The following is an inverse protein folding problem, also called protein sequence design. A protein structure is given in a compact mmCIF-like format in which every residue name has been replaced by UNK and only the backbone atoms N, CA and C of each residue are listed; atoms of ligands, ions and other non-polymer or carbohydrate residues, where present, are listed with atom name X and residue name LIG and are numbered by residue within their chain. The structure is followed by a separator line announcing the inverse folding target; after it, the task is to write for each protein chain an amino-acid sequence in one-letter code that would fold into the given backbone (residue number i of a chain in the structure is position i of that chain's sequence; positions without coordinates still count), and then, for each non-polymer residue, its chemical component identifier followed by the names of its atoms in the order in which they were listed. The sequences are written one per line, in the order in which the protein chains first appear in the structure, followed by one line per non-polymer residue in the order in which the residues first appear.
data_IF_831758515007
#
_entry.id   IF_831758515007
#
_cell.length_a   1.000
_cell.length_b   1.000
_cell.length_c   1.000
_cell.angle_alpha   90.00
_cell.angle_beta   90.00
_cell.angle_gamma   90.00
#
_symmetry.space_group_name_H-M   'P 1'
#
loop_
_entity.id
_entity.type
_entity.pdbx_description
1 polymer ?
#
# COMPACT_ATOMS: atom_id res chain seq x y z
N UNK A 1 -25.44 46.16 -0.73
CA UNK A 1 -25.85 45.10 -0.71
C UNK A 1 -25.63 43.91 -1.36
N UNK A 2 -24.77 44.26 -2.41
CA UNK A 2 -24.79 42.90 -3.17
C UNK A 2 -23.20 42.87 -3.07
N UNK A 3 -22.39 43.51 -3.00
CA UNK A 3 -20.73 43.51 -2.61
C UNK A 3 -20.77 42.49 -1.31
N UNK A 4 -21.44 42.47 -0.29
CA UNK A 4 -21.29 41.46 0.60
C UNK A 4 -21.91 40.25 0.69
N UNK A 5 -22.85 40.23 -0.20
CA UNK A 5 -23.68 38.94 -0.60
C UNK A 5 -22.59 38.11 -1.61
N UNK A 6 -22.05 38.56 -2.40
CA UNK A 6 -20.99 38.24 -3.17
C UNK A 6 -19.88 37.89 -2.49
N UNK A 7 -19.46 38.48 -1.03
CA UNK A 7 -18.22 37.65 -0.30
C UNK A 7 -18.70 36.99 0.51
N UNK A 8 -20.34 36.93 0.72
CA UNK A 8 -20.93 35.62 1.31
C UNK A 8 -20.54 34.29 0.69
N UNK A 9 -21.16 34.50 -0.87
CA UNK A 9 -21.20 33.51 -1.83
C UNK A 9 -19.46 32.67 -1.79
N UNK A 10 -18.47 33.56 -1.94
CA UNK A 10 -17.32 33.52 -1.93
C UNK A 10 -16.57 32.65 -0.87
N UNK A 11 -17.19 32.49 0.30
CA UNK A 11 -16.97 31.87 1.53
C UNK A 11 -17.78 30.86 1.66
N UNK A 12 -17.99 30.13 0.96
CA UNK A 12 -19.03 28.69 0.96
C UNK A 12 -18.47 27.85 -0.05
N UNK A 13 -17.45 28.10 -0.61
CA UNK A 13 -16.52 27.38 -1.94
C UNK A 13 -15.28 26.82 -1.80
N UNK A 14 -14.49 27.56 -0.51
CA UNK A 14 -13.29 27.30 0.09
C UNK A 14 -13.59 25.70 1.22
N UNK A 15 -13.67 24.76 0.53
CA UNK A 15 -13.79 23.77 1.37
C UNK A 15 -12.61 22.91 1.19
N UNK A 16 -11.67 22.85 1.91
CA UNK A 16 -10.24 22.19 1.94
C UNK A 16 -10.52 21.01 1.36
N UNK A 17 -9.46 20.82 0.26
CA UNK A 17 -9.47 19.57 -0.26
C UNK A 17 -8.48 18.84 0.08
N UNK A 18 -8.86 17.16 0.17
CA UNK A 18 -8.08 16.41 0.42
C UNK A 18 -7.43 15.41 -0.91
N UNK A 19 -6.41 15.44 -1.03
CA UNK A 19 -5.78 14.68 -2.31
C UNK A 19 -5.90 13.42 -1.63
N UNK A 20 -5.94 12.28 -2.63
CA UNK A 20 -5.98 11.14 -2.05
C UNK A 20 -5.40 10.45 -3.10
N UNK A 21 -4.30 9.57 -2.99
CA UNK A 21 -3.61 8.41 -4.04
C UNK A 21 -3.67 6.91 -3.81
N UNK A 22 -4.79 6.77 -4.06
CA UNK A 22 -5.24 5.07 -4.53
C UNK A 22 -4.48 4.15 -5.56
N UNK A 23 -4.09 2.94 -4.95
CA UNK A 23 -3.78 1.80 -6.15
C UNK A 23 -4.80 1.46 -6.65
N UNK A 24 -4.00 1.41 -8.24
CA UNK A 24 -4.92 0.89 -9.00
C UNK A 24 -4.90 -0.79 -8.64
N UNK A 25 -6.38 -1.15 -9.01
CA UNK A 25 -6.74 -2.76 -9.09
C UNK A 25 -7.59 -2.85 -8.08
N UNK A 26 -7.47 -4.34 -6.86
CA UNK A 26 -8.66 -4.16 -6.16
C UNK A 26 -8.63 -3.63 -4.99
N UNK A 27 -7.44 -3.48 -4.31
CA UNK A 27 -7.01 -2.95 -2.86
C UNK A 27 -7.89 -1.58 -3.29
N UNK A 28 -7.24 -0.58 -4.12
CA UNK A 28 -8.02 0.60 -4.65
C UNK A 28 -9.28 0.56 -4.51
N UNK A 29 -9.83 -0.43 -5.19
CA UNK A 29 -11.56 -0.36 -5.53
C UNK A 29 -11.98 -0.57 -4.43
N UNK A 30 -11.99 -1.92 -3.35
CA UNK A 30 -11.90 -1.76 -1.98
C UNK A 30 -11.97 -0.40 -0.80
N UNK A 31 -11.06 -0.06 -0.70
CA UNK A 31 -10.48 1.32 -0.19
C UNK A 31 -11.30 2.53 -1.05
N UNK A 32 -11.82 2.43 -2.11
CA UNK A 32 -12.55 4.07 -2.71
C UNK A 32 -14.28 3.63 -1.86
N UNK A 33 -14.55 2.17 -2.11
CA UNK A 33 -16.30 1.92 -1.66
C UNK A 33 -16.34 2.12 -0.41
N UNK A 34 -15.16 1.79 0.65
CA UNK A 34 -15.14 2.04 2.11
C UNK A 34 -15.49 3.93 2.09
N UNK A 35 -14.86 4.63 1.99
CA UNK A 35 -14.56 5.67 1.90
C UNK A 35 -15.80 6.52 0.80
N UNK A 36 -16.60 6.16 0.14
CA UNK A 36 -17.66 6.26 -0.78
C UNK A 36 -18.54 5.88 0.29
N UNK A 37 -18.78 4.88 1.06
CA UNK A 37 -19.93 4.66 2.06
C UNK A 37 -19.93 5.41 3.32
N UNK A 38 -18.63 6.20 3.51
CA UNK A 38 -18.65 7.04 4.42
C UNK A 38 -18.90 8.67 3.83
N UNK A 39 -19.49 8.85 2.61
CA UNK A 39 -19.24 10.35 2.43
C UNK A 39 -18.07 11.03 1.77
N UNK A 40 -16.96 10.33 1.33
CA UNK A 40 -16.50 11.22 0.56
C UNK A 40 -16.17 9.81 -0.96
N UNK A 41 -17.83 9.45 -1.73
CA UNK A 41 -17.95 9.05 -2.62
C UNK A 41 -17.68 10.43 -3.88
N UNK A 42 -17.38 10.21 -5.10
CA UNK A 42 -17.02 10.96 -6.36
C UNK A 42 -18.83 11.10 -7.02
N UNK A 43 -19.23 11.70 -7.82
CA UNK A 43 -20.11 11.96 -8.56
C UNK A 43 -20.25 10.89 -9.41
N UNK A 44 -18.39 10.65 -10.42
CA UNK A 44 -18.34 10.21 -11.65
C UNK A 44 -18.78 8.62 -11.07
N UNK A 45 -18.58 7.78 -12.14
CA UNK A 45 -18.64 6.44 -11.90
C UNK A 45 -17.09 6.08 -11.76
N UNK A 46 -16.45 5.61 -10.56
CA UNK A 46 -14.72 5.56 -10.35
C UNK A 46 -14.29 4.34 -11.54
N UNK A 47 -15.00 3.43 -11.70
CA UNK A 47 -14.64 2.30 -12.64
C UNK A 47 -15.38 2.34 -13.62
N UNK A 48 -15.95 3.17 -14.02
CA UNK A 48 -16.23 3.39 -15.62
C UNK A 48 -15.46 4.25 -16.36
N UNK A 49 -14.92 5.17 -15.24
CA UNK A 49 -13.73 6.19 -15.66
C UNK A 49 -12.58 6.04 -16.18
N UNK A 50 -11.62 6.59 -17.19
CA UNK A 50 -10.55 6.55 -17.77
C UNK A 50 -9.92 7.93 -17.28
N UNK A 51 -10.61 8.34 -16.63
CA UNK A 51 -9.99 9.88 -16.08
C UNK A 51 -9.07 8.89 -14.94
N UNK A 52 -7.30 9.54 -14.50
CA UNK A 52 -6.58 9.52 -13.56
C UNK A 52 -7.07 10.48 -12.39
N UNK A 53 -7.61 11.12 -12.34
CA UNK A 53 -8.10 12.03 -11.17
C UNK A 53 -9.99 11.90 -11.21
N UNK A 54 -9.86 11.94 -10.13
CA UNK A 54 -11.66 11.89 -10.07
C UNK A 54 -11.84 12.70 -8.39
N UNK A 55 -12.86 13.53 -8.52
CA UNK A 55 -13.12 14.86 -7.56
C UNK A 55 -14.11 14.82 -7.19
N UNK A 56 -14.83 15.33 -6.04
CA UNK A 56 -15.98 16.02 -5.38
C UNK A 56 -15.37 17.09 -4.35
N UNK A 57 -15.83 18.24 -4.96
CA UNK A 57 -15.31 19.58 -4.18
C UNK A 57 -16.60 19.41 -3.34
N UNK A 58 -17.42 19.54 -3.34
CA UNK A 58 -18.98 19.20 -2.06
C UNK A 58 -18.33 18.03 -1.12
N UNK A 59 -17.88 16.81 -1.06
CA UNK A 59 -16.96 16.32 0.08
C UNK A 59 -15.65 16.71 0.31
N UNK A 60 -15.14 17.51 -0.81
CA UNK A 60 -13.61 18.04 -0.38
C UNK A 60 -12.70 17.36 -0.72
N UNK A 61 -12.95 16.20 -1.82
CA UNK A 61 -11.88 15.15 -1.78
C UNK A 61 -11.58 15.12 -3.41
N UNK A 62 -10.56 14.37 -3.74
CA UNK A 62 -9.67 14.33 -5.22
C UNK A 62 -8.79 13.16 -4.96
N UNK A 63 -9.55 12.08 -6.09
CA UNK A 63 -8.54 10.71 -5.78
C UNK A 63 -7.55 10.62 -7.08
N UNK A 64 -6.21 10.06 -7.14
CA UNK A 64 -5.65 10.20 -7.91
C UNK A 64 -5.11 7.99 -8.13
N UNK A 65 -5.19 7.71 -9.07
CA UNK A 65 -5.18 6.57 -9.51
C UNK A 65 -3.72 6.09 -10.07
N UNK A 66 -3.27 5.43 -9.39
CA UNK A 66 -1.73 5.62 -9.32
C UNK A 66 -1.51 3.60 -9.17
N UNK A 67 0.34 3.55 -9.85
CA UNK A 67 0.27 2.43 -9.30
C UNK A 67 0.72 2.13 -8.52
N UNK A 68 0.68 0.72 -7.16
CA UNK A 68 0.71 0.76 -5.90
C UNK A 68 2.40 0.86 -5.71
N UNK A 69 2.89 0.83 -6.34
CA UNK A 69 4.53 0.94 -6.11
C UNK A 69 4.89 2.64 -6.04
N UNK A 70 4.46 3.29 -6.67
CA UNK A 70 4.15 4.82 -6.86
C UNK A 70 3.37 5.54 -5.39
N UNK A 71 2.05 5.15 -4.87
CA UNK A 71 1.52 5.89 -3.96
C UNK A 71 2.22 6.57 -3.10
N UNK A 72 3.56 5.83 -2.52
CA UNK A 72 4.32 6.26 -0.96
C UNK A 72 5.18 7.49 -2.12
N UNK A 73 5.33 7.30 -3.14
CA UNK A 73 6.13 8.34 -3.73
C UNK A 73 5.16 10.09 -4.50
N UNK A 74 4.21 9.91 -4.23
CA UNK A 74 3.15 10.64 -4.71
C UNK A 74 2.53 11.58 -2.77
N UNK A 75 2.61 10.71 -2.06
CA UNK A 75 2.12 11.10 -0.44
C UNK A 75 3.51 11.93 -0.29
N UNK A 76 4.81 11.37 -0.11
CA UNK A 76 5.89 11.58 0.23
C UNK A 76 6.42 13.01 -0.40
N UNK A 77 6.03 13.38 -1.67
CA UNK A 77 6.05 14.37 -1.92
C UNK A 77 5.49 15.79 -1.84
N UNK A 78 4.23 15.20 -1.37
CA UNK A 78 3.19 16.33 -0.91
C UNK A 78 2.03 16.41 -2.41
N UNK A 79 2.32 15.69 -3.08
CA UNK A 79 0.99 15.76 -4.65
C UNK A 79 -0.02 15.19 -4.19
N UNK A 80 -0.20 14.22 -3.11
CA UNK A 80 -1.35 13.26 -1.91
C UNK A 80 -1.22 13.86 -0.81
N UNK A 81 -2.21 14.10 -0.36
CA UNK A 81 -2.08 14.41 1.18
C UNK A 81 -2.05 13.17 2.01
N UNK A 82 -2.60 12.20 1.42
CA UNK A 82 -2.91 11.12 2.04
C UNK A 82 -2.81 9.48 1.17
N UNK A 83 -2.61 8.60 1.26
CA UNK A 83 -2.43 7.55 0.20
C UNK A 83 -3.05 6.12 1.43
N UNK A 84 -3.50 5.37 0.08
CA UNK A 84 -3.34 3.99 0.74
C UNK A 84 -2.11 2.87 -0.24
N UNK A 85 -1.17 2.27 0.80
CA UNK A 85 -0.16 1.26 0.21
C UNK A 85 0.10 0.33 1.20
N UNK A 86 0.49 -1.21 0.61
CA UNK A 86 0.74 -2.31 1.20
C UNK A 86 2.20 -2.03 2.55
N UNK A 87 2.06 -2.34 3.33
CA UNK A 87 3.28 -2.58 4.32
C UNK A 87 4.41 -2.77 3.60
N UNK A 88 4.09 -3.83 2.66
CA UNK A 88 5.29 -4.11 1.78
C UNK A 88 5.89 -3.32 1.39
N UNK A 89 5.11 -2.47 0.24
CA UNK A 89 5.91 -1.14 -0.28
C UNK A 89 6.29 -0.30 0.71
N UNK A 90 5.99 0.35 1.30
CA UNK A 90 5.68 1.50 2.65
C UNK A 90 7.40 0.99 3.07
N UNK A 91 7.79 -0.31 3.53
CA UNK A 91 9.05 -0.64 3.46
C UNK A 91 10.25 -1.04 2.93
N UNK A 92 9.22 -1.31 1.72
CA UNK A 92 10.80 -1.70 0.75
C UNK A 92 10.98 -0.20 0.11
N UNK A 93 10.51 0.88 0.23
CA UNK A 93 10.69 2.15 -0.19
C UNK A 93 11.42 3.24 0.83
N UNK A 94 11.31 2.52 1.94
CA UNK A 94 11.44 3.82 3.25
C UNK A 94 10.99 5.14 3.01
N UNK A 95 9.70 5.03 2.96
CA UNK A 95 9.17 6.40 2.61
C UNK A 95 9.28 7.24 3.68
N UNK A 96 9.39 8.57 3.30
CA UNK A 96 9.20 9.38 4.87
C UNK A 96 7.85 10.46 4.67
N UNK A 97 7.20 8.83 5.21
CA UNK A 97 5.53 9.72 5.70
C UNK A 97 5.00 9.17 6.70
N UNK A 98 3.87 9.78 7.58
CA UNK A 98 3.63 9.38 8.44
C UNK A 98 2.37 7.62 8.17
N UNK A 99 2.52 6.70 8.77
CA UNK A 99 1.87 5.98 8.98
C UNK A 99 0.75 6.13 9.97
N UNK A 100 -0.84 6.54 10.12
CA UNK A 100 -1.42 6.49 10.37
C UNK A 100 -2.90 5.81 10.70
N UNK A 101 -2.70 4.49 10.28
CA UNK A 101 -3.41 3.24 10.30
C UNK A 101 -3.10 2.40 9.70
N UNK A 102 -3.30 1.11 10.20
CA UNK A 102 -3.27 -0.22 9.63
C UNK A 102 -4.75 -0.85 9.57
N UNK A 103 -4.88 -0.69 8.10
CA UNK A 103 -6.30 -1.16 7.88
C UNK A 103 -6.81 -2.57 8.20
N UNK A 104 -6.22 -2.72 7.92
CA UNK A 104 -6.17 -5.07 8.41
C UNK A 104 -6.84 -5.42 6.83
N UNK A 105 -6.75 -4.28 5.72
CA UNK A 105 -7.22 -5.10 4.58
C UNK A 105 -5.68 -5.49 3.71
N UNK A 106 -6.08 -6.22 2.87
CA UNK A 106 -4.92 -6.47 1.64
C UNK A 106 -3.74 -7.91 2.76
N UNK A 107 -4.34 -8.35 3.47
CA UNK A 107 -3.51 -9.53 4.76
C UNK A 107 -2.72 -10.54 3.63
N UNK A 108 -1.50 -10.47 4.05
CA UNK A 108 -0.85 -11.60 3.50
C UNK A 108 0.29 -11.08 4.23
N UNK A 109 1.98 -11.76 3.59
CA UNK A 109 3.17 -11.99 4.60
C UNK A 109 4.10 -12.23 3.86
N UNK A 110 5.19 -11.49 4.49
CA UNK A 110 6.71 -11.87 3.70
C UNK A 110 6.72 -13.03 4.13
N UNK A 111 7.65 -13.73 3.27
CA UNK A 111 8.26 -14.95 3.39
C UNK A 111 9.53 -15.30 3.00
N UNK A 112 10.32 -16.66 3.45
CA UNK A 112 11.23 -17.07 2.41
C UNK A 112 10.72 -17.90 1.94
N UNK A 113 10.78 -18.40 0.30
CA UNK A 113 10.29 -19.75 0.16
C UNK A 113 11.42 -20.28 -0.66
N UNK A 114 11.06 -21.83 -1.01
CA UNK A 114 12.24 -22.42 -1.61
C UNK A 114 12.01 -23.42 -2.21
N UNK A 115 12.24 -24.70 -2.84
CA UNK A 115 12.26 -25.68 -3.24
C UNK A 115 12.13 -26.77 -2.19
N UNK A 116 11.52 -27.69 -1.99
CA UNK A 116 11.16 -28.54 -1.06
C UNK A 116 12.64 -29.40 -0.90
N UNK A 117 13.61 -30.04 -1.31
CA UNK A 117 14.93 -30.17 -0.74
C UNK A 117 15.69 -29.21 -0.41
N UNK A 118 15.25 -27.89 -0.73
CA UNK A 118 16.37 -26.80 0.04
C UNK A 118 16.55 -27.28 1.48
N UNK A 119 18.32 -26.76 1.15
CA UNK A 119 18.99 -26.95 3.00
C UNK A 119 20.15 -25.74 2.97
N UNK A 120 19.85 -24.78 3.78
CA UNK A 120 21.31 -23.40 4.07
C UNK A 120 22.04 -24.31 3.89
N UNK A 121 22.93 -23.39 3.14
CA UNK A 121 24.47 -23.71 3.36
C UNK A 121 25.50 -22.90 4.01
N UNK A 122 26.04 -22.73 5.24
CA UNK A 122 26.45 -21.56 6.03
C UNK A 122 27.76 -21.07 5.47
N UNK A 123 28.16 -22.10 4.88
CA UNK A 123 29.77 -21.75 4.13
C UNK A 123 29.55 -20.50 3.01
N UNK A 124 28.51 -20.74 2.14
CA UNK A 124 28.34 -19.74 0.99
C UNK A 124 27.59 -18.78 1.23
N UNK A 125 27.01 -17.35 0.75
CA UNK A 125 26.30 -17.00 0.96
C UNK A 125 25.16 -16.95 0.31
N UNK A 126 23.66 -16.71 0.56
CA UNK A 126 22.55 -17.24 0.25
C UNK A 126 22.17 -16.56 -0.97
N UNK A 127 21.80 -17.16 -1.93
CA UNK A 127 21.45 -17.00 -3.66
C UNK A 127 20.01 -16.26 -3.12
N UNK A 128 19.54 -14.91 -3.19
CA UNK A 128 18.12 -14.34 -2.80
C UNK A 128 17.41 -14.33 -4.21
N UNK A 129 16.60 -14.36 -4.75
CA UNK A 129 16.00 -13.65 -6.02
C UNK A 129 14.69 -13.11 -5.10
N UNK A 130 14.63 -11.82 -5.58
CA UNK A 130 13.04 -10.75 -5.17
C UNK A 130 13.48 -9.30 -5.75
N UNK A 131 11.74 -9.04 -5.65
CA UNK A 131 11.52 -7.54 -5.89
C UNK A 131 11.90 -7.09 -4.85
N UNK A 132 11.75 -7.90 -3.25
CA UNK A 132 11.85 -6.58 -2.19
C UNK A 132 13.44 -6.59 -1.67
N UNK A 133 14.49 -5.80 -2.53
CA UNK A 133 15.58 -6.10 -2.28
C UNK A 133 16.15 -5.53 -0.80
N UNK A 134 15.89 -4.68 -0.20
CA UNK A 134 15.99 -3.97 0.84
C UNK A 134 15.12 -4.46 2.26
N UNK A 135 14.26 -4.85 2.01
CA UNK A 135 13.58 -6.24 2.69
C UNK A 135 14.43 -7.40 3.20
N UNK A 136 14.58 -8.06 2.04
CA UNK A 136 15.37 -9.09 1.92
C UNK A 136 16.82 -8.96 2.66
N UNK A 137 17.83 -7.97 2.17
CA UNK A 137 18.85 -7.96 2.98
C UNK A 137 18.79 -7.30 4.64
N UNK A 138 17.60 -6.37 4.88
CA UNK A 138 16.95 -6.63 6.42
C UNK A 138 17.08 -7.31 7.09
N UNK A 139 16.38 -8.28 6.62
CA UNK A 139 15.94 -9.77 7.12
C UNK A 139 17.10 -10.58 7.28
N UNK A 140 18.15 -10.95 6.24
CA UNK A 140 19.30 -11.72 6.22
C UNK A 140 20.25 -10.80 7.29
N UNK A 141 20.16 -9.52 7.34
CA UNK A 141 21.46 -8.91 8.03
C UNK A 141 21.19 -9.07 9.65
N UNK A 142 19.72 -9.06 9.62
CA UNK A 142 19.28 -9.60 11.10
C UNK A 142 20.09 -10.81 12.11
N UNK A 143 19.90 -11.67 10.61
CA UNK A 143 20.42 -13.05 10.88
C UNK A 143 22.11 -13.14 11.07
N UNK A 144 22.55 -12.00 10.77
CA UNK A 144 23.96 -12.24 10.47
C UNK A 144 24.30 -13.02 9.18
N UNK A 145 23.44 -13.57 8.21
CA UNK A 145 23.46 -14.03 7.16
C UNK A 145 24.02 -13.56 5.82
N UNK A 146 25.01 -13.53 5.64
CA UNK A 146 25.58 -13.12 3.54
C UNK A 146 24.73 -13.18 2.98
N UNK A 147 24.56 -12.99 1.92
CA UNK A 147 23.51 -13.27 0.47
C UNK A 147 24.13 -12.12 -0.65
N UNK A 148 23.62 -13.15 -1.63
CA UNK A 148 23.25 -12.18 -2.75
C UNK A 148 22.02 -12.33 -3.55
N UNK A 149 21.80 -11.06 -3.69
CA UNK A 149 20.35 -10.55 -4.54
C UNK A 149 20.53 -10.37 -5.82
N UNK A 150 19.38 -11.14 -6.40
CA UNK A 150 19.30 -11.35 -7.65
C UNK A 150 17.76 -10.36 -8.11
N UNK A 151 17.66 -9.18 -8.25
CA UNK A 151 16.87 -8.35 -8.30
C UNK A 151 15.85 -9.29 -9.76
N UNK A 152 13.97 -9.39 -9.23
CA UNK A 152 13.42 -9.44 -10.59
C UNK A 152 12.25 -8.91 -10.31
N UNK A 153 11.64 -8.24 -11.42
CA UNK A 153 10.26 -7.53 -11.40
C UNK A 153 8.94 -8.77 -11.26
N UNK A 154 9.01 -9.35 -11.59
CA UNK A 154 7.93 -10.57 -11.09
C UNK A 154 8.46 -12.29 -12.15
N UNK A 155 7.13 -13.16 -12.09
CA UNK A 155 7.33 -14.60 -11.83
C UNK A 155 8.62 -14.77 -11.05
N UNK A 156 9.02 -14.72 -9.59
CA UNK A 156 9.90 -14.60 -9.17
C UNK A 156 10.14 -16.43 -8.95
N UNK A 157 9.35 -17.03 -9.09
CA UNK A 157 9.05 -18.62 -8.65
C UNK A 157 10.01 -19.33 -9.68
N UNK A 158 10.29 -18.53 -10.92
CA UNK A 158 11.05 -19.43 -11.79
C UNK A 158 12.70 -19.36 -11.23
N UNK A 159 13.01 -18.35 -10.59
CA UNK A 159 14.63 -18.19 -10.23
C UNK A 159 15.18 -19.63 -9.77
N UNK A 160 14.31 -20.08 -8.86
CA UNK A 160 14.75 -21.60 -7.89
C UNK A 160 14.82 -22.62 -8.88
N UNK A 161 13.60 -22.61 -9.09
CA UNK A 161 13.04 -23.46 -10.05
C UNK A 161 14.38 -23.57 -11.22
N UNK A 162 14.85 -22.44 -11.95
CA UNK A 162 15.92 -22.37 -12.92
C UNK A 162 17.18 -22.56 -12.36
N UNK A 163 17.22 -22.55 -11.24
CA UNK A 163 19.08 -22.65 -10.67
C UNK A 163 19.64 -21.03 -10.50
N UNK A 164 18.60 -20.38 -10.93
CA UNK A 164 19.12 -18.89 -10.92
C UNK A 164 19.67 -18.50 -9.33
N UNK A 165 18.77 -18.76 -8.21
CA UNK A 165 19.02 -18.77 -6.88
C UNK A 165 18.54 -19.79 -5.99
N UNK A 166 19.04 -19.70 -4.67
CA UNK A 166 18.56 -20.90 -3.75
C UNK A 166 17.54 -20.51 -2.88
N UNK A 167 17.01 -19.43 -2.97
CA UNK A 167 15.37 -19.26 -2.40
C UNK A 167 15.15 -18.00 -3.19
N UNK A 168 13.70 -17.17 -2.74
CA UNK A 168 13.24 -15.83 -3.01
C UNK A 168 12.81 -15.19 -1.46
N UNK A 169 12.37 -14.34 -1.90
CA UNK A 169 11.73 -13.44 -0.93
C UNK A 169 10.54 -12.71 -1.12
N UNK A 170 9.53 -13.03 -1.12
CA UNK A 170 7.92 -12.71 -1.84
C UNK A 170 7.12 -12.70 -1.01
N UNK A 171 6.11 -12.08 -1.37
CA UNK A 171 4.57 -11.99 -0.70
C UNK A 171 3.64 -13.42 -1.14
N UNK A 172 3.45 -13.87 -0.05
CA UNK A 172 2.93 -15.31 0.28
C UNK A 172 0.98 -14.42 0.85
N UNK A 173 0.11 -14.59 -0.03
CA UNK A 173 -1.22 -14.56 0.50
C UNK A 173 -1.50 -16.30 0.66
N UNK A 174 -1.99 -17.16 -0.63
CA UNK A 174 -2.58 -18.50 0.14
C UNK A 174 -1.62 -19.59 0.13
N UNK A 175 -0.43 -19.41 -0.84
CA UNK A 175 0.35 -20.23 -1.02
C UNK A 175 0.58 -21.00 -1.81
N UNK A 176 -0.90 -20.90 -2.91
CA UNK A 176 -1.07 -22.00 -4.01
C UNK A 176 -0.16 -21.88 -4.99
N UNK A 177 0.25 -20.66 -5.91
CA UNK A 177 1.16 -20.77 -6.60
C UNK A 177 3.15 -21.14 -6.23
N UNK A 178 3.06 -21.21 -4.77
CA UNK A 178 4.25 -21.64 -4.22
C UNK A 178 4.05 -23.34 -4.42
N UNK A 179 3.35 -24.05 -4.24
CA UNK A 179 2.74 -25.31 -4.08
C UNK A 179 2.71 -25.97 -5.66
N UNK A 180 2.25 -24.92 -6.41
CA UNK A 180 2.07 -25.80 -7.73
C UNK A 180 3.40 -25.69 -8.86
N UNK A 181 4.35 -24.83 -7.87
CA UNK A 181 5.52 -24.66 -8.73
C UNK A 181 6.88 -25.71 -7.53
N UNK A 182 6.14 -26.32 -7.14
CA UNK A 182 7.09 -27.43 -6.00
C UNK A 182 7.90 -26.40 -4.95
N UNK A 183 7.21 -25.40 -4.43
CA UNK A 183 8.24 -24.42 -3.57
C UNK A 183 7.49 -24.43 -2.42
N UNK A 184 7.86 -24.48 -1.19
CA UNK A 184 7.73 -24.00 -0.17
C UNK A 184 7.87 -22.89 0.71
N UNK A 185 6.92 -22.61 1.78
CA UNK A 185 7.50 -21.40 2.62
C UNK A 185 8.06 -22.26 3.20
N UNK A 186 9.60 -21.09 3.68
CA UNK A 186 10.32 -21.90 4.61
C UNK A 186 10.40 -21.07 5.88
N UNK A 187 10.03 -19.51 5.84
CA UNK A 187 10.17 -18.89 7.05
C UNK A 187 9.26 -17.56 6.56
N UNK A 188 8.27 -17.15 7.26
CA UNK A 188 7.44 -16.32 7.36
C UNK A 188 7.91 -15.22 8.29
N UNK A 189 8.72 -13.99 8.05
CA UNK A 189 9.04 -12.93 8.77
C UNK A 189 8.15 -11.47 9.00
N UNK A 190 7.36 -11.54 7.90
CA UNK A 190 6.90 -9.94 7.99
C UNK A 190 5.29 -10.00 7.73
N UNK A 191 4.18 -9.23 8.58
CA UNK A 191 2.84 -9.33 8.24
C UNK A 191 2.60 -8.49 7.25
N UNK A 192 2.08 -8.00 6.77
CA UNK A 192 1.50 -7.18 5.52
C UNK A 192 -0.41 -6.90 5.89
N UNK A 193 -0.17 -5.78 5.96
CA UNK A 193 -1.54 -5.24 5.35
C UNK A 193 -1.32 -3.52 4.98
N UNK A 194 -2.78 -3.32 4.32
CA UNK A 194 -2.78 -1.80 3.46
C UNK A 194 -2.33 -0.95 4.51
N UNK A 195 -1.96 0.16 4.51
CA UNK A 195 -1.77 1.45 5.46
C UNK A 195 -2.16 2.43 4.97
N UNK A 196 -2.92 3.13 5.71
CA UNK A 196 -3.68 4.75 5.71
C UNK A 196 -1.77 5.51 5.94
N UNK A 197 -1.35 5.96 4.82
CA UNK A 197 -0.40 6.79 4.94
C UNK A 197 -0.72 8.44 5.16
N UNK A 198 0.37 9.61 5.33
CA UNK A 198 -0.33 11.28 5.07
C UNK A 198 1.30 11.60 4.61
N UNK A 199 1.68 12.92 3.85
CA UNK A 199 2.44 13.52 3.84
C UNK A 199 2.56 14.53 5.25
N UNK A 200 3.78 14.86 5.67
CA UNK A 200 4.20 15.17 6.79
C UNK A 200 3.50 16.70 6.97
N UNK A 201 4.10 17.37 6.48
CA UNK A 201 3.00 18.72 5.79
C UNK A 201 1.73 18.77 5.77
N UNK A 202 1.54 18.16 4.91
CA UNK A 202 -0.14 17.60 4.86
C UNK A 202 -0.79 17.36 6.05
N UNK A 203 -0.36 16.72 6.95
CA UNK A 203 -0.84 16.17 8.04
C UNK A 203 -0.74 17.38 9.13
N UNK A 204 -0.19 18.61 8.78
CA UNK A 204 0.04 19.38 10.28
C UNK A 204 -0.93 20.78 9.27
N UNK A 205 -1.10 20.59 8.23
CA UNK A 205 -1.97 21.83 8.16
C UNK A 205 -3.63 21.53 7.35
N UNK A 206 -3.63 20.44 7.31
CA UNK A 206 -5.35 19.64 7.04
C UNK A 206 -5.57 18.61 8.23
N UNK A 207 -4.98 18.80 9.02
CA UNK A 207 -5.00 17.92 10.59
C UNK A 207 -6.53 17.08 10.34
N UNK A 208 -7.56 18.48 10.78
CA UNK A 208 -9.14 17.96 11.12
C UNK A 208 -9.47 17.04 10.21
N UNK A 209 -9.31 17.69 8.56
CA UNK A 209 -10.21 17.08 7.86
C UNK A 209 -9.47 15.37 7.19
N UNK A 210 -8.72 15.32 8.13
CA UNK A 210 -7.43 14.27 7.84
C UNK A 210 -8.25 12.84 8.93
N UNK A 211 -8.21 13.67 10.35
CA UNK A 211 -8.56 13.40 11.72
C UNK A 211 -10.05 13.00 11.47
N UNK A 212 -11.02 13.25 10.86
CA UNK A 212 -12.38 13.29 10.49
C UNK A 212 -12.81 11.98 9.47
N UNK A 213 -11.36 12.34 8.31
CA UNK A 213 -11.79 10.76 7.77
C UNK A 213 -11.33 9.38 8.38
N UNK A 214 -10.37 9.50 9.04
CA UNK A 214 -9.57 8.72 9.68
C UNK A 214 -10.68 8.19 11.03
N UNK A 215 -11.34 8.87 12.03
CA UNK A 215 -12.20 8.24 12.37
C UNK A 215 -13.46 7.62 11.92
N UNK A 216 -13.95 7.68 10.89
CA UNK A 216 -14.76 7.29 10.10
C UNK A 216 -14.70 6.55 9.38
N UNK A 217 -13.77 6.08 8.91
CA UNK A 217 -12.55 4.86 8.43
C UNK A 217 -12.70 4.29 9.69
N UNK A 218 -12.12 3.89 10.59
CA UNK A 218 -12.00 3.37 11.59
C UNK A 218 -13.27 2.68 12.03
N UNK A 219 -13.74 3.49 11.84
CA UNK A 219 -15.87 2.75 12.48
C UNK A 219 -15.82 1.79 11.39
N UNK A 220 -16.26 2.52 10.18
CA UNK A 220 -16.45 1.32 9.11
C UNK A 220 -15.64 -0.11 8.60
N UNK A 221 -14.68 0.06 9.01
CA UNK A 221 -13.66 -1.10 8.87
C UNK A 221 -13.71 -1.91 10.09
N UNK A 222 -13.91 -1.24 11.64
CA UNK A 222 -14.69 -1.95 12.43
C UNK A 222 -15.89 -2.49 12.33
N UNK A 223 -17.40 -2.20 11.71
CA UNK A 223 -18.44 -2.77 11.66
C UNK A 223 -17.90 -3.73 10.43
N UNK A 224 -17.21 -3.48 9.41
CA UNK A 224 -16.66 -4.71 8.30
C UNK A 224 -16.46 -6.07 9.34
N UNK A 225 -15.46 -5.93 10.47
CA UNK A 225 -14.67 -6.39 10.70
C UNK A 225 -15.62 -7.57 11.85
N UNK A 226 -16.75 -6.74 12.27
CA UNK A 226 -17.40 -7.42 12.91
C UNK A 226 -18.47 -8.71 12.48
N UNK A 227 -18.79 -8.10 11.23
CA UNK A 227 -19.94 -9.06 10.35
C UNK A 227 -19.48 -10.14 9.44
N UNK A 228 -17.88 -10.29 9.98
CA UNK A 228 -17.51 -11.70 9.28
C UNK A 228 -17.29 -12.61 10.62
#
# INVERSE_FOLDING_TARGET
GDVYKRQVQKNSTDRVMLNVALPKGRLGDKVYNLLAGIGYGCPEDYNATRKLVVENPEAGIRYFLVKPSDVAIYVEHGAADVGIVGKDILTEASADVYELLDTGLGRCRMCVAAPADYKDNPSRPVRVATKFVNIAKSYYASMGRDIDIIKLNGSIELAPILGLSDVIVDIVETGTTLRENGLRVVTEFMPISARFIANKASYQFKHNEMERMLTKLRAALAEQEAAK
#
